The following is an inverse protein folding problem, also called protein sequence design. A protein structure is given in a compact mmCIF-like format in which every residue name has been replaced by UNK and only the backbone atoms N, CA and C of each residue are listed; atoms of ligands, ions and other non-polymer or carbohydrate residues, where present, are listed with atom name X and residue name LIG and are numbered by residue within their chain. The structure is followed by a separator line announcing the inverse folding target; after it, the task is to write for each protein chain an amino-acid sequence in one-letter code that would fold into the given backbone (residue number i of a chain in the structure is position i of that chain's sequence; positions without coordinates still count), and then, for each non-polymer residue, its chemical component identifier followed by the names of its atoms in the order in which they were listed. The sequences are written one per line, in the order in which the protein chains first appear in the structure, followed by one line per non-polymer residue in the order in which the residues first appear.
data_IF_460136698518
#
_entry.id   IF_460136698518
#
_cell.length_a   1.000
_cell.length_b   1.000
_cell.length_c   1.000
_cell.angle_alpha   90.00
_cell.angle_beta   90.00
_cell.angle_gamma   90.00
#
_symmetry.space_group_name_H-M   'P 1'
#
loop_
_entity.id
_entity.type
_entity.pdbx_description
1 polymer ?
#
# COMPACT_ATOMS: atom_id res chain seq x y z
N UNK A 1 11.25 -0.82 -1.83
CA UNK A 1 12.26 -1.11 -3.11
C UNK A 1 12.31 -2.64 -3.71
N UNK A 2 12.03 -1.99 -5.24
CA UNK A 2 12.55 -3.64 -6.07
C UNK A 2 13.73 -4.17 -6.08
N UNK A 3 13.64 -5.54 -5.59
CA UNK A 3 14.50 -6.52 -5.92
C UNK A 3 15.28 -7.13 -6.61
N UNK A 4 14.33 -7.27 -8.13
CA UNK A 4 14.87 -7.36 -9.36
C UNK A 4 15.25 -6.19 -10.19
N UNK A 5 15.31 -5.40 -9.97
CA UNK A 5 15.79 -4.08 -10.74
C UNK A 5 15.80 -2.34 -9.43
N UNK A 6 16.43 -1.27 -10.30
CA UNK A 6 16.47 -0.43 -9.61
C UNK A 6 15.51 0.32 -9.94
N UNK A 7 14.37 0.21 -10.81
CA UNK A 7 12.88 0.78 -10.67
C UNK A 7 11.86 0.49 -9.64
N UNK A 8 11.51 1.48 -8.89
CA UNK A 8 10.42 1.28 -8.12
C UNK A 8 9.18 1.76 -8.26
N UNK A 9 8.01 1.21 -7.91
CA UNK A 9 6.86 1.73 -8.32
C UNK A 9 6.70 3.00 -7.14
N UNK A 10 6.00 4.05 -7.51
CA UNK A 10 5.54 5.14 -6.68
C UNK A 10 4.03 5.38 -7.18
N UNK A 11 3.62 5.65 -5.81
CA UNK A 11 2.02 5.59 -6.35
C UNK A 11 1.86 7.11 -4.91
N UNK A 12 0.97 7.90 -5.69
CA UNK A 12 0.31 8.93 -4.45
C UNK A 12 -0.95 8.93 -4.28
N UNK A 13 -0.79 8.09 -2.83
CA UNK A 13 -2.51 8.06 -2.40
C UNK A 13 -3.53 9.38 -1.54
N UNK A 14 -4.13 9.44 -2.78
CA UNK A 14 -4.91 10.59 -2.74
C UNK A 14 -6.34 10.90 -1.66
N UNK A 15 -6.54 12.13 -1.44
CA UNK A 15 -7.78 12.23 -0.81
C UNK A 15 -9.23 10.97 -0.81
N UNK A 16 -9.49 10.28 -1.73
CA UNK A 16 -10.34 9.45 -2.21
C UNK A 16 -9.71 8.15 -2.08
N UNK A 17 -8.83 8.06 -1.98
CA UNK A 17 -8.08 6.59 -1.67
C UNK A 17 -9.21 5.82 -1.63
N UNK A 18 -9.13 4.36 -1.96
CA UNK A 18 -10.54 3.29 -2.19
C UNK A 18 -9.41 2.44 -1.89
N UNK A 19 -9.32 1.27 -0.79
CA UNK A 19 -8.83 -0.03 -0.93
C UNK A 19 -9.65 -1.09 -0.38
N UNK A 20 -9.29 -2.47 -0.68
CA UNK A 20 -9.83 -3.64 -0.21
C UNK A 20 -9.45 -4.42 0.05
N UNK A 21 -9.34 -5.15 1.02
CA UNK A 21 -8.44 -6.42 1.36
C UNK A 21 -9.21 -7.86 0.96
N UNK A 22 -8.49 -8.01 -0.01
CA UNK A 22 -9.06 -9.88 -0.49
C UNK A 22 -7.97 -10.69 -0.40
N UNK A 23 -7.79 -11.54 0.77
CA UNK A 23 -6.29 -12.14 1.08
C UNK A 23 -5.95 -13.21 0.10
N UNK A 24 -5.22 -13.42 -0.35
CA UNK A 24 -3.66 -12.78 0.26
C UNK A 24 -3.45 -11.62 -0.19
N UNK A 25 -3.96 -10.56 -0.97
CA UNK A 25 -4.03 -9.51 -2.32
C UNK A 25 -4.88 -8.08 -1.12
N UNK A 26 -4.12 -6.92 -0.91
CA UNK A 26 -4.64 -6.19 -1.00
C UNK A 26 -5.14 -4.98 -1.96
N UNK A 27 -6.04 -4.76 -2.41
CA UNK A 27 -6.27 -3.58 -3.76
C UNK A 27 -6.44 -2.83 -3.48
N UNK A 28 -6.24 -1.71 -4.28
CA UNK A 28 -6.54 -0.30 -4.12
C UNK A 28 -6.94 0.18 -5.66
N UNK A 29 -7.14 1.44 -5.59
CA UNK A 29 -7.39 2.24 -7.29
C UNK A 29 -6.41 3.35 -7.16
N UNK A 30 -5.59 3.54 -8.03
CA UNK A 30 -4.61 5.24 -8.00
C UNK A 30 -5.46 6.28 -9.03
N UNK A 31 -4.58 6.99 -9.16
CA UNK A 31 -5.10 8.22 -9.54
C UNK A 31 -5.86 8.08 -11.20
N UNK A 32 -4.90 6.53 -11.59
CA UNK A 32 -5.70 6.51 -13.29
C UNK A 32 -6.74 5.82 -13.07
N UNK A 33 -7.38 5.60 -11.69
CA UNK A 33 -8.59 4.45 -11.67
C UNK A 33 -8.55 3.18 -11.73
N UNK A 34 -6.92 2.65 -12.20
CA UNK A 34 -6.51 1.43 -12.11
C UNK A 34 -6.52 0.82 -11.05
N UNK A 35 -7.17 -0.24 -11.32
CA UNK A 35 -6.74 -1.63 -10.02
C UNK A 35 -5.97 -2.14 -9.71
N UNK A 36 -4.97 -1.94 -8.52
CA UNK A 36 -3.59 -3.04 -8.42
C UNK A 36 -3.90 -3.50 -6.83
N UNK A 37 -2.41 -4.53 -7.08
CA UNK A 37 -3.01 -5.51 -6.35
C UNK A 37 -1.71 -5.74 -5.52
N UNK A 38 -1.41 -6.16 -3.88
CA UNK A 38 -0.30 -6.01 -3.54
C UNK A 38 -0.70 -7.11 -2.88
N UNK A 39 0.47 -8.21 -3.11
CA UNK A 39 0.18 -9.65 -2.66
C UNK A 39 1.45 -9.75 -1.23
N UNK A 40 0.60 -10.21 -0.51
CA UNK A 40 2.09 -10.55 0.95
C UNK A 40 1.73 -12.16 1.22
N UNK A 41 3.34 -12.12 1.25
CA UNK A 41 3.59 -13.50 2.05
C UNK A 41 2.90 -13.80 3.29
N UNK A 42 2.81 -13.16 4.25
CA UNK A 42 2.43 -13.46 5.57
C UNK A 42 0.81 -12.57 5.87
N UNK A 43 -0.49 -13.26 5.72
CA UNK A 43 -1.41 -12.65 5.81
C UNK A 43 -1.67 -11.82 7.42
N UNK A 44 -0.80 -11.95 7.94
CA UNK A 44 -0.83 -10.89 9.09
C UNK A 44 -0.41 -9.28 8.75
N UNK A 45 0.72 -9.58 7.77
CA UNK A 45 0.97 -7.80 7.46
C UNK A 45 -0.26 -7.62 6.54
N UNK A 46 -1.08 -8.26 6.47
CA UNK A 46 -2.21 -7.16 5.15
C UNK A 46 -3.06 -6.64 6.48
N UNK A 47 -3.23 -7.16 7.31
CA UNK A 47 -4.50 -6.45 8.24
C UNK A 47 -3.28 -5.39 9.11
N UNK A 48 -2.20 -5.33 9.36
CA UNK A 48 -1.22 -3.96 9.78
C UNK A 48 -1.13 -3.34 8.53
N UNK A 49 -1.40 -3.43 6.90
CA UNK A 49 -1.06 -2.26 5.90
C UNK A 49 -2.56 -1.92 6.16
N UNK A 50 -3.60 -2.65 5.65
CA UNK A 50 -5.15 -2.20 5.98
C UNK A 50 -5.51 -1.35 7.24
N UNK A 51 -5.02 -1.69 8.51
CA UNK A 51 -5.34 -0.53 9.45
C UNK A 51 -4.63 0.71 9.22
N UNK A 52 -3.56 0.44 8.88
CA UNK A 52 -2.46 1.85 8.26
C UNK A 52 -3.27 2.59 7.00
N UNK A 53 -3.73 2.05 6.33
CA UNK A 53 -4.14 2.40 5.15
C UNK A 53 -5.62 3.26 5.48
N UNK A 54 -6.40 2.85 6.38
CA UNK A 54 -7.49 3.37 6.82
C UNK A 54 -7.15 4.55 7.48
N UNK A 55 -6.38 4.68 8.19
CA UNK A 55 -5.53 5.68 9.39
C UNK A 55 -5.13 6.98 8.26
N UNK A 56 -4.78 6.71 7.08
CA UNK A 56 -4.33 7.59 6.24
C UNK A 56 -5.31 7.74 5.32
N UNK A 57 -6.41 6.81 4.96
CA UNK A 57 -7.52 7.57 4.47
C UNK A 57 -8.43 8.46 5.00
N UNK A 58 -8.35 8.49 6.74
CA UNK A 58 -9.14 9.15 7.75
C UNK A 58 -8.67 10.13 7.83
N UNK A 59 -7.03 10.42 7.57
CA UNK A 59 -6.39 11.74 7.57
C UNK A 59 -6.02 12.39 6.60
N UNK A 60 -6.02 13.81 5.69
CA UNK A 60 -5.82 13.98 4.84
C UNK A 60 -4.30 14.49 4.77
N UNK A 61 -4.26 13.75 4.06
CA UNK A 61 -2.38 13.79 3.20
C UNK A 61 -1.68 13.74 3.65
N UNK A 62 -0.82 12.35 4.17
CA UNK A 62 0.48 12.07 3.73
C UNK A 62 0.95 10.73 3.21
N UNK A 63 1.68 11.48 1.88
CA UNK A 63 2.54 10.79 0.91
C UNK A 63 4.03 10.50 1.42
N UNK A 64 4.06 10.94 2.73
CA UNK A 64 5.81 10.61 2.92
C UNK A 64 6.10 9.11 3.52
N UNK A 65 5.66 8.47 4.32
CA UNK A 65 5.15 7.33 5.03
C UNK A 65 5.40 6.00 4.29
N UNK A 66 4.91 5.55 3.35
CA UNK A 66 4.67 4.27 2.27
C UNK A 66 6.07 3.82 2.37
N UNK A 67 6.90 4.79 2.20
CA UNK A 67 8.46 4.50 1.58
C UNK A 67 9.21 3.64 2.91
N UNK A 68 8.59 4.07 4.26
CA UNK A 68 9.46 3.53 5.10
C UNK A 68 9.23 2.17 5.80
N UNK A 69 7.56 1.86 5.52
CA UNK A 69 7.44 1.25 6.52
C UNK A 69 7.07 -0.60 5.67
N UNK A 70 7.39 -0.34 4.05
CA UNK A 70 7.43 -1.59 3.79
C UNK A 70 9.08 -2.16 3.53
N UNK A 71 9.91 -1.11 3.58
CA UNK A 71 11.33 -1.77 4.05
C UNK A 71 10.99 -2.55 5.49
N UNK A 72 10.52 -1.75 6.52
CA UNK A 72 10.83 -2.84 7.70
C UNK A 72 10.62 -4.19 8.23
N UNK A 73 9.25 -4.19 6.96
CA UNK A 73 9.00 -5.55 7.27
C UNK A 73 9.55 -6.93 6.50
N UNK A 74 10.27 -6.70 5.49
CA UNK A 74 10.80 -7.18 4.41
C UNK A 74 12.41 -8.05 4.57
N UNK A 75 12.80 -7.44 5.92
CA UNK A 75 13.42 -8.09 6.90
C UNK A 75 13.73 -8.47 7.18
#
# INVERSE_FOLDING_TARGET
MNRRSAENMVEDLLGDFEFEVQVPYLLYRNAAQEVNGIWFYNAHEIEEVADLFGRLASSSVFILKLYLWVELYLL
#
